data_IF_030625991255
#
_entry.id   IF_030625991255
#
_cell.length_a   1.000
_cell.length_b   1.000
_cell.length_c   1.000
_cell.angle_alpha   90.00
_cell.angle_beta   90.00
_cell.angle_gamma   90.00
#
_symmetry.space_group_name_H-M   'P 1'
#
loop_
_entity.id
_entity.type
_entity.pdbx_description
1 polymer ?
#
# COMPACT_ATOMS: atom_id res chain seq x y z
N UNK A 1 10.90 12.95 -11.11
CA UNK A 1 9.73 12.58 -10.80
C UNK A 1 9.06 12.38 -10.00
N UNK A 2 7.79 12.78 -9.69
CA UNK A 2 7.18 12.66 -8.99
C UNK A 2 6.82 10.99 -8.58
N UNK A 3 7.04 10.80 -7.30
CA UNK A 3 6.51 9.60 -6.78
C UNK A 3 4.95 9.34 -6.76
N UNK A 4 4.26 8.80 -7.44
CA UNK A 4 2.87 8.01 -7.36
C UNK A 4 2.19 7.62 -5.81
N UNK A 5 1.33 8.28 -4.83
CA UNK A 5 1.18 7.52 -3.54
C UNK A 5 0.49 6.45 -3.94
N UNK A 6 0.57 6.14 -3.13
CA UNK A 6 -0.67 4.63 -2.66
C UNK A 6 -1.00 4.78 -1.26
N UNK A 7 -2.56 5.33 -1.06
CA UNK A 7 -3.28 5.43 -0.06
C UNK A 7 -3.91 3.86 0.30
N UNK A 8 -3.89 2.69 1.74
CA UNK A 8 -4.55 1.34 1.39
C UNK A 8 -4.97 1.90 3.34
N UNK A 9 -6.03 1.58 3.02
CA UNK A 9 -6.93 1.48 4.31
C UNK A 9 -7.81 0.20 4.95
N UNK A 10 -6.53 -0.30 5.88
CA UNK A 10 -6.99 -1.61 6.54
C UNK A 10 -7.46 -1.79 7.53
N UNK A 11 -9.30 -2.48 7.57
CA UNK A 11 -10.10 -2.69 8.12
C UNK A 11 -9.84 -3.38 9.05
N UNK A 12 -10.08 -4.26 10.66
CA UNK A 12 -9.72 -4.72 11.76
C UNK A 12 -9.75 -6.60 11.49
N UNK A 13 -8.73 -7.01 10.54
CA UNK A 13 -9.00 -8.78 11.03
C UNK A 13 -6.73 -8.77 10.54
N UNK A 14 -6.63 -10.09 10.79
CA UNK A 14 -5.40 -10.21 10.94
C UNK A 14 -5.16 -10.48 9.29
N UNK A 15 -6.14 -11.22 8.77
CA UNK A 15 -6.10 -11.27 7.23
C UNK A 15 -5.61 -10.16 6.58
N UNK A 16 -6.67 -9.22 6.22
CA UNK A 16 -6.95 -7.76 5.90
C UNK A 16 -5.44 -7.27 6.39
N UNK A 17 -4.48 -6.87 7.16
CA UNK A 17 -3.24 -6.40 7.49
C UNK A 17 -2.11 -7.43 6.97
N UNK A 18 -2.09 -8.65 6.68
CA UNK A 18 -0.82 -9.59 5.74
C UNK A 18 -1.25 -8.61 4.08
N UNK A 19 -2.59 -8.79 4.05
CA UNK A 19 -3.36 -8.89 2.59
C UNK A 19 -2.83 -6.93 2.16
N UNK A 20 -2.60 -6.25 2.99
CA UNK A 20 -2.69 -4.85 2.59
C UNK A 20 -1.19 -4.82 2.83
N UNK A 21 -0.61 -5.36 3.27
CA UNK A 21 1.17 -5.16 3.58
C UNK A 21 1.94 -5.35 2.35
N UNK A 22 1.25 -6.95 1.99
CA UNK A 22 1.34 -7.69 0.25
C UNK A 22 1.29 -6.58 -0.75
N UNK A 23 -0.13 -6.41 -0.46
CA UNK A 23 -0.14 -5.24 -1.84
C UNK A 23 0.76 -3.86 -1.90
N UNK A 24 1.16 -3.73 -0.84
CA UNK A 24 1.87 -2.29 -0.44
C UNK A 24 3.63 -2.57 -1.60
N UNK A 25 4.11 -3.76 -0.79
CA UNK A 25 4.92 -4.46 -1.56
C UNK A 25 5.02 -4.64 -3.42
N UNK A 26 4.24 -5.55 -3.41
CA UNK A 26 3.78 -5.66 -4.84
C UNK A 26 3.74 -4.52 -5.32
N UNK A 27 3.22 -3.62 -5.36
CA UNK A 27 2.78 -2.10 -6.12
C UNK A 27 3.93 -0.58 -6.19
N UNK A 28 4.71 -1.48 -4.81
CA UNK A 28 6.20 -0.62 -4.74
C UNK A 28 6.91 -1.18 -5.80
N UNK A 29 7.30 -2.28 -6.01
CA UNK A 29 8.05 -3.13 -6.84
C UNK A 29 7.40 -2.86 -8.12
N UNK A 30 6.16 -2.50 -8.70
CA UNK A 30 5.48 -3.31 -9.68
C UNK A 30 5.32 -1.73 -10.71
N UNK A 31 5.15 -0.58 -9.86
CA UNK A 31 4.85 0.86 -10.38
C UNK A 31 5.79 1.41 -9.31
N UNK A 32 6.75 1.58 -8.78
CA UNK A 32 7.07 2.40 -8.12
C UNK A 32 6.26 3.24 -6.58
N UNK A 33 5.20 2.59 -6.62
CA UNK A 33 4.43 3.76 -5.28
C UNK A 33 4.73 3.27 -4.32
N UNK A 34 4.70 4.63 -3.49
CA UNK A 34 5.06 4.80 -1.86
C UNK A 34 3.45 5.01 -0.85
N UNK A 35 3.84 4.26 -0.44
CA UNK A 35 2.61 4.37 0.94
C UNK A 35 2.56 5.91 1.83
N UNK A 36 1.56 6.36 1.57
CA UNK A 36 1.16 7.34 2.23
C UNK A 36 -0.13 7.28 3.55
N UNK A 37 -0.19 8.19 3.88
CA UNK A 37 -1.28 8.42 5.21
C UNK A 37 -2.18 9.31 4.93
N UNK A 38 -2.39 9.92 3.65
CA UNK A 38 -3.31 10.96 2.54
C UNK A 38 -3.83 10.44 2.00
N UNK A 39 -5.19 10.64 1.91
CA UNK A 39 -6.72 9.83 1.08
C UNK A 39 -6.45 10.69 -0.04
#
# INVERSE_FOLDING_TARGET
MLLSKLYIRTFGCQMNEYDSNKMSDVLKHSHGLALTDDA
#
